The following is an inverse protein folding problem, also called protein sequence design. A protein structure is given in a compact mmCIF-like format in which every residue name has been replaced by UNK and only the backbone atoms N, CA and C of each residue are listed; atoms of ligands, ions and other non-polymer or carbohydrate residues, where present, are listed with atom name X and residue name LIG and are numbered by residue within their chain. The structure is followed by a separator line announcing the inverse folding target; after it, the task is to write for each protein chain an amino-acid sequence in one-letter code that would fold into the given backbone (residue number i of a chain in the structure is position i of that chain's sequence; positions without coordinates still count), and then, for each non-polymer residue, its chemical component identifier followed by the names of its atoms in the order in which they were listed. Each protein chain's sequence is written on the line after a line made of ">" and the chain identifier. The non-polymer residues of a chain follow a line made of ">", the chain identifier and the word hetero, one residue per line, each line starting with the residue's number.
data_IF_734450420578
#
_entry.id   IF_734450420578
#
_cell.length_a   1.000
_cell.length_b   1.000
_cell.length_c   1.000
_cell.angle_alpha   90.00
_cell.angle_beta   90.00
_cell.angle_gamma   90.00
#
_symmetry.space_group_name_H-M   'P 1'
#
loop_
_entity.id
_entity.type
_entity.pdbx_description
1 polymer ?
#
# COMPACT_ATOMS: atom_id res chain seq x y z
N UNK A 1 20.74 -36.32 29.76
CA UNK A 1 19.85 -35.72 29.86
C UNK A 1 20.24 -34.42 30.27
N UNK A 2 20.41 -33.29 29.02
CA UNK A 2 20.75 -31.94 28.94
C UNK A 2 19.73 -30.70 28.72
N UNK A 3 19.30 -29.92 30.26
CA UNK A 3 18.36 -29.04 30.32
C UNK A 3 18.96 -27.43 29.61
N UNK A 4 18.28 -27.09 28.75
CA UNK A 4 18.43 -26.20 28.11
C UNK A 4 17.27 -24.63 28.77
N UNK A 5 18.08 -23.89 28.80
CA UNK A 5 17.56 -22.66 29.73
C UNK A 5 16.96 -22.19 28.69
N UNK A 6 15.79 -21.75 28.16
CA UNK A 6 15.21 -21.14 27.55
C UNK A 6 15.53 -19.55 28.40
N UNK A 7 16.19 -18.19 27.83
CA UNK A 7 15.76 -16.90 27.98
C UNK A 7 14.30 -16.23 27.55
N UNK A 8 13.62 -16.17 28.75
CA UNK A 8 12.06 -15.52 28.39
C UNK A 8 12.29 -14.30 28.69
N UNK A 9 12.45 -13.55 27.23
CA UNK A 9 12.00 -11.74 27.72
C UNK A 9 11.13 -11.49 28.67
N UNK A 10 11.33 -10.96 29.40
CA UNK A 10 10.18 -10.30 30.05
C UNK A 10 9.62 -8.81 29.62
N UNK A 11 8.16 -9.10 29.79
CA UNK A 11 7.46 -8.22 29.43
C UNK A 11 7.38 -7.49 30.82
N UNK A 12 7.97 -6.33 30.86
CA UNK A 12 7.64 -5.37 31.71
C UNK A 12 6.39 -5.23 32.30
N UNK A 13 6.31 -4.96 33.65
CA UNK A 13 4.78 -5.30 34.47
C UNK A 13 4.26 -3.69 34.02
N UNK A 14 2.57 -4.29 34.09
CA UNK A 14 2.08 -2.98 33.22
C UNK A 14 2.42 -1.67 34.64
N UNK A 15 2.11 -0.71 34.10
CA UNK A 15 1.95 0.52 34.97
C UNK A 15 0.69 0.76 35.91
N UNK A 16 1.10 1.55 36.84
CA UNK A 16 0.32 1.64 37.60
C UNK A 16 -0.82 2.84 37.45
N UNK A 17 -1.91 3.21 37.30
CA UNK A 17 -2.77 4.44 37.47
C UNK A 17 -2.36 5.19 37.84
N UNK A 18 -1.29 5.45 38.87
CA UNK A 18 -0.99 6.48 39.17
C UNK A 18 0.26 6.93 38.44
N UNK A 19 1.11 6.15 37.79
CA UNK A 19 1.77 5.98 37.09
C UNK A 19 1.66 6.38 35.30
N UNK A 20 0.58 6.46 35.30
CA UNK A 20 0.03 6.48 33.92
C UNK A 20 -0.67 8.27 34.10
N UNK A 21 -1.17 8.60 35.19
CA UNK A 21 -1.63 9.68 35.72
C UNK A 21 -0.46 10.67 35.52
N UNK A 22 0.59 10.36 36.82
CA UNK A 22 1.79 11.19 36.45
C UNK A 22 2.96 11.40 35.55
N UNK A 23 2.66 10.66 33.96
CA UNK A 23 2.89 10.19 33.03
C UNK A 23 2.97 12.01 32.03
N UNK A 24 4.48 12.45 31.75
CA UNK A 24 3.78 13.52 30.86
C UNK A 24 2.85 13.96 29.65
N UNK A 25 3.10 12.57 28.89
CA UNK A 25 1.85 12.34 27.59
C UNK A 25 0.56 12.62 28.31
N UNK A 26 0.30 12.10 29.20
CA UNK A 26 -1.34 12.05 30.12
C UNK A 26 -1.46 13.29 30.36
N UNK A 27 -0.61 14.13 31.32
CA UNK A 27 -0.19 15.62 31.86
C UNK A 27 -1.21 16.42 30.51
N UNK A 28 0.08 16.60 29.46
CA UNK A 28 -0.11 16.97 28.34
C UNK A 28 -1.32 16.83 27.49
N UNK A 29 -1.66 15.83 27.43
CA UNK A 29 -2.97 15.14 26.63
C UNK A 29 -4.70 15.70 27.66
N UNK A 30 -4.79 15.14 28.76
CA UNK A 30 -5.62 16.51 29.84
C UNK A 30 -5.92 17.60 29.56
N UNK A 31 -4.77 18.44 29.49
CA UNK A 31 -4.75 19.78 28.65
C UNK A 31 -4.87 20.27 27.59
N UNK A 32 -5.12 19.52 26.57
CA UNK A 32 -5.29 19.95 25.07
C UNK A 32 -6.02 19.01 24.32
N UNK A 33 -6.25 17.45 24.65
CA UNK A 33 -6.86 17.09 23.55
C UNK A 33 -7.74 15.62 24.01
N UNK A 34 -7.15 15.11 25.38
CA UNK A 34 -8.34 14.18 26.03
C UNK A 34 -9.41 14.18 25.96
N UNK A 35 -10.25 13.41 25.04
CA UNK A 35 -12.17 13.04 25.10
C UNK A 35 -12.26 13.14 26.43
N UNK A 36 -11.80 13.43 27.83
CA UNK A 36 -12.75 13.71 28.91
C UNK A 36 -12.53 15.03 29.42
N UNK A 37 -11.83 15.61 29.15
CA UNK A 37 -11.25 16.91 29.51
C UNK A 37 -11.70 18.37 28.25
N UNK A 38 -12.48 17.79 27.40
CA UNK A 38 -12.77 19.04 26.23
C UNK A 38 -13.12 19.87 26.82
N UNK A 39 -13.79 20.50 28.08
CA UNK A 39 -14.80 21.80 29.10
C UNK A 39 -13.61 22.70 28.84
N UNK A 40 -11.74 21.78 29.38
CA UNK A 40 -10.79 22.84 29.59
C UNK A 40 -9.63 22.61 28.72
N UNK A 41 -9.61 22.57 27.38
CA UNK A 41 -8.40 22.54 26.96
C UNK A 41 -8.44 23.72 26.18
N UNK A 42 -6.51 23.77 26.56
CA UNK A 42 -6.12 24.83 26.32
C UNK A 42 -6.10 25.04 24.68
N UNK A 43 -6.07 26.09 23.81
CA UNK A 43 -6.05 26.32 22.17
C UNK A 43 -4.55 25.64 21.54
N UNK A 44 -4.61 25.13 20.31
CA UNK A 44 -3.56 24.42 19.91
C UNK A 44 -2.04 25.00 19.91
N UNK A 45 -1.48 24.32 19.97
CA UNK A 45 0.18 25.11 20.27
C UNK A 45 1.13 23.95 19.30
N UNK A 46 1.85 24.42 18.38
CA UNK A 46 2.61 24.09 17.69
C UNK A 46 3.68 23.18 18.42
N UNK A 47 4.29 24.19 18.90
CA UNK A 47 5.27 23.60 20.12
C UNK A 47 5.40 22.31 20.99
N UNK A 48 3.85 21.88 20.87
CA UNK A 48 3.68 20.66 21.87
C UNK A 48 3.83 19.56 21.35
N UNK A 49 3.72 19.54 19.63
CA UNK A 49 3.86 18.70 18.81
C UNK A 49 5.25 18.52 18.63
N UNK A 50 6.04 19.77 18.61
CA UNK A 50 7.45 19.31 18.75
C UNK A 50 8.47 18.95 19.75
N UNK A 51 7.64 19.00 21.07
CA UNK A 51 8.41 18.68 22.23
C UNK A 51 7.79 17.37 22.59
N UNK A 52 6.76 16.95 22.16
CA UNK A 52 6.06 15.44 21.66
C UNK A 52 7.68 14.68 21.14
N UNK A 53 7.37 15.32 19.79
CA UNK A 53 8.08 14.69 18.69
C UNK A 53 9.69 14.08 19.12
N UNK A 54 10.13 15.41 19.70
CA UNK A 54 12.04 15.37 19.70
C UNK A 54 11.64 14.98 20.84
N UNK A 55 11.01 14.92 22.28
CA UNK A 55 11.43 14.24 23.59
C UNK A 55 10.81 12.61 24.12
N UNK A 56 9.18 12.77 23.44
CA UNK A 56 8.99 11.92 23.62
C UNK A 56 8.93 10.40 22.29
N UNK A 57 9.08 10.81 21.11
CA UNK A 57 9.08 10.10 20.24
C UNK A 57 10.94 9.86 20.23
N UNK A 58 11.23 10.79 19.40
CA UNK A 58 12.83 10.76 19.08
C UNK A 58 13.58 10.82 20.51
N UNK A 59 13.60 11.62 21.77
CA UNK A 59 14.64 11.28 22.69
C UNK A 59 14.40 10.06 23.20
N UNK A 60 13.00 8.98 23.20
CA UNK A 60 12.88 7.30 23.61
C UNK A 60 13.50 6.75 22.54
N UNK A 61 13.45 6.76 21.40
CA UNK A 61 14.31 6.21 20.48
C UNK A 61 12.88 5.00 19.79
N UNK A 62 12.14 6.54 19.28
CA UNK A 62 10.52 5.47 19.03
C UNK A 62 10.29 4.45 19.97
N UNK A 63 10.12 4.55 21.72
CA UNK A 63 9.54 3.61 22.48
C UNK A 63 7.89 3.30 22.12
N UNK A 64 7.75 1.74 21.74
CA UNK A 64 6.52 1.66 21.30
C UNK A 64 5.59 1.53 22.53
N UNK A 65 5.76 1.79 23.67
CA UNK A 65 5.33 2.54 25.06
C UNK A 65 4.84 3.71 24.82
N UNK A 66 5.86 4.65 24.49
CA UNK A 66 5.19 6.03 24.19
C UNK A 66 4.38 6.42 23.48
N UNK A 67 4.38 5.52 21.97
CA UNK A 67 3.48 5.70 20.90
C UNK A 67 1.85 5.32 21.05
N UNK A 68 1.92 4.07 22.06
CA UNK A 68 0.82 3.03 22.73
C UNK A 68 0.16 4.13 23.62
N UNK A 69 0.88 5.36 24.35
CA UNK A 69 0.11 5.79 24.86
C UNK A 69 -0.63 7.39 24.26
N UNK A 70 0.93 7.85 23.43
CA UNK A 70 -0.39 9.06 22.25
C UNK A 70 -1.63 8.60 21.80
N UNK A 71 -1.27 7.18 21.07
CA UNK A 71 -2.45 6.30 20.17
C UNK A 71 -3.82 6.29 21.47
N UNK A 72 -3.22 5.52 22.82
CA UNK A 72 -4.71 5.32 23.64
C UNK A 72 -5.27 6.91 23.99
N UNK A 73 -4.44 8.04 23.95
CA UNK A 73 -5.03 9.53 24.15
C UNK A 73 -5.54 9.58 23.07
N UNK A 74 -5.73 9.33 22.13
CA UNK A 74 -6.59 9.69 20.50
C UNK A 74 -5.65 11.25 20.16
N UNK A 75 -4.46 10.93 20.28
CA UNK A 75 -3.72 12.74 19.78
C UNK A 75 -3.78 12.68 18.22
N UNK A 76 -4.22 11.50 17.50
CA UNK A 76 -4.09 11.57 15.91
C UNK A 76 -5.57 12.34 15.79
N UNK A 77 -6.92 12.03 16.34
CA UNK A 77 -7.92 12.86 16.26
C UNK A 77 -8.19 13.76 16.74
N UNK A 78 -7.89 14.13 17.74
CA UNK A 78 -7.83 15.35 18.11
C UNK A 78 -7.07 16.40 18.66
N UNK A 79 -5.82 16.20 18.49
CA UNK A 79 -4.89 17.10 18.45
C UNK A 79 -3.85 17.04 17.01
N UNK A 80 -3.50 16.16 16.30
CA UNK A 80 -2.37 16.40 14.89
C UNK A 80 -3.41 16.65 13.64
N UNK A 81 -4.61 15.63 13.48
CA UNK A 81 -5.04 15.60 12.19
C UNK A 81 -5.59 17.02 12.05
N UNK A 82 -7.28 17.29 13.33
CA UNK A 82 -7.82 18.66 13.06
C UNK A 82 -6.62 19.99 12.62
N UNK A 83 -5.28 19.99 13.40
CA UNK A 83 -4.61 21.36 13.26
C UNK A 83 -3.28 21.26 12.14
N UNK A 84 -3.51 20.22 11.49
CA UNK A 84 -2.46 20.23 10.24
C UNK A 84 -2.73 20.87 9.13
N UNK A 85 -2.03 21.78 8.82
CA UNK A 85 -1.95 22.55 7.48
C UNK A 85 -1.03 22.60 6.62
N UNK A 86 -1.71 22.17 5.23
CA UNK A 86 -0.40 22.04 3.97
C UNK A 86 0.35 23.15 3.99
N UNK A 87 1.88 23.16 3.62
CA UNK A 87 3.20 24.39 3.54
C UNK A 87 3.13 25.07 4.88
N UNK A 88 2.21 24.53 6.14
CA UNK A 88 2.58 25.64 7.00
C UNK A 88 3.13 24.35 8.28
N UNK A 89 2.53 23.06 8.65
CA UNK A 89 2.95 21.81 9.61
C UNK A 89 4.14 21.40 9.30
N UNK A 90 4.90 21.61 10.69
CA UNK A 90 6.48 20.89 10.64
C UNK A 90 6.41 19.57 9.78
N UNK A 91 8.09 19.28 9.97
CA UNK A 91 8.73 17.43 9.76
C UNK A 91 8.21 16.81 10.60
N UNK A 92 7.80 17.60 12.10
CA UNK A 92 7.84 17.13 13.26
C UNK A 92 6.18 16.53 13.42
N UNK A 93 5.36 17.04 12.77
CA UNK A 93 4.05 17.11 13.06
C UNK A 93 3.60 16.32 11.79
N UNK A 94 4.47 16.11 10.90
CA UNK A 94 3.72 15.42 9.60
C UNK A 94 4.45 13.83 9.95
N UNK A 95 5.73 13.93 11.05
CA UNK A 95 6.00 12.45 11.26
C UNK A 95 4.73 11.92 12.47
N UNK A 96 5.08 12.64 13.47
CA UNK A 96 3.56 12.26 14.15
C UNK A 96 2.50 11.65 13.82
N UNK A 97 2.03 12.01 13.04
CA UNK A 97 0.66 11.45 12.06
C UNK A 97 1.20 10.29 11.30
N UNK A 98 2.25 10.14 11.08
CA UNK A 98 2.92 9.11 10.30
C UNK A 98 2.96 7.66 11.60
N UNK A 99 3.38 8.09 12.50
CA UNK A 99 3.71 6.96 13.37
C UNK A 99 2.56 7.10 14.20
N UNK A 100 1.75 7.61 14.49
CA UNK A 100 0.07 7.40 15.26
C UNK A 100 -0.70 6.51 14.50
N UNK A 101 -0.81 6.60 12.31
CA UNK A 101 -1.40 5.98 11.84
C UNK A 101 -0.45 4.26 11.69
N UNK A 102 0.81 4.24 11.70
CA UNK A 102 1.22 3.04 11.91
C UNK A 102 1.36 2.07 12.77
N UNK A 103 1.06 2.92 13.75
CA UNK A 103 0.67 2.31 15.52
C UNK A 103 -0.73 1.84 15.37
N UNK A 104 -1.69 2.72 14.97
CA UNK A 104 -3.29 2.12 14.56
C UNK A 104 -3.01 0.59 13.64
N UNK A 105 -2.24 0.69 12.55
CA UNK A 105 -2.18 -0.43 11.97
C UNK A 105 -1.64 -1.91 12.82
N UNK A 106 -0.37 -1.29 13.36
CA UNK A 106 -0.34 -2.64 14.34
C UNK A 106 -1.00 -2.99 15.35
N UNK A 107 -1.96 -2.03 15.96
CA UNK A 107 -3.28 -2.56 16.70
C UNK A 107 -3.78 -2.84 16.20
N UNK A 108 -4.11 -2.99 14.82
CA UNK A 108 -5.55 -3.51 13.63
C UNK A 108 -6.86 -2.61 14.14
N UNK A 109 -6.73 -1.19 14.52
CA UNK A 109 -7.86 -0.61 14.53
C UNK A 109 -8.07 0.48 13.26
N UNK A 110 -8.90 1.28 13.07
CA UNK A 110 -9.37 1.98 11.83
C UNK A 110 -8.56 2.98 11.82
N UNK A 111 -7.38 3.20 10.74
CA UNK A 111 -6.32 4.42 10.70
C UNK A 111 -6.88 5.39 10.04
N UNK A 112 -7.52 5.45 9.05
CA UNK A 112 -7.90 6.68 7.99
C UNK A 112 -9.67 6.89 8.47
N UNK A 113 -10.25 6.84 9.38
CA UNK A 113 -10.83 7.60 9.62
C UNK A 113 -10.66 8.93 10.04
N UNK A 114 -9.73 9.39 11.12
CA UNK A 114 -9.60 10.90 10.84
C UNK A 114 -9.37 11.64 10.12
N UNK A 115 -9.02 11.05 8.85
CA UNK A 115 -8.71 12.06 7.69
C UNK A 115 -9.77 12.01 6.63
N UNK A 116 -10.88 11.50 7.47
CA UNK A 116 -12.22 12.14 6.65
C UNK A 116 -12.63 13.58 7.01
N UNK A 117 -12.59 14.23 7.96
CA UNK A 117 -12.08 15.87 8.12
C UNK A 117 -11.38 16.26 8.02
N UNK A 118 -11.24 16.96 7.23
CA UNK A 118 -10.30 18.34 6.64
C UNK A 118 -9.36 17.56 5.35
N UNK A 119 -10.32 16.85 4.51
CA UNK A 119 -9.55 15.97 3.55
C UNK A 119 -8.90 15.94 2.57
N UNK A 120 -8.80 18.32 2.15
CA UNK A 120 -8.04 18.80 1.31
C UNK A 120 -6.61 19.18 1.35
N UNK A 121 -6.67 18.42 3.04
CA UNK A 121 -4.96 18.74 3.39
C UNK A 121 -4.35 17.90 3.28
N UNK A 122 -4.51 16.00 3.31
CA UNK A 122 -4.88 15.18 2.98
C UNK A 122 -3.20 15.31 1.65
N UNK A 123 -3.26 15.68 0.18
CA UNK A 123 -2.44 15.80 -0.83
C UNK A 123 -1.41 16.43 -0.34
N UNK A 124 -1.58 17.45 0.82
CA UNK A 124 -0.34 18.23 0.74
C UNK A 124 0.36 17.58 1.68
N UNK A 125 -0.10 16.48 2.60
CA UNK A 125 0.57 15.60 4.08
C UNK A 125 1.39 14.79 3.10
N UNK A 126 0.59 13.83 1.98
CA UNK A 126 1.20 12.80 1.17
C UNK A 126 2.56 13.50 0.49
N UNK A 127 2.47 14.79 0.15
CA UNK A 127 3.26 15.17 -1.00
C UNK A 127 4.78 15.38 0.19
N UNK A 128 4.49 16.00 1.29
CA UNK A 128 5.63 16.15 2.72
C UNK A 128 5.92 14.74 2.62
N UNK A 129 5.11 13.58 3.43
CA UNK A 129 6.04 12.51 3.17
C UNK A 129 6.73 11.70 2.28
N UNK A 130 5.96 12.14 0.47
CA UNK A 130 7.34 11.52 -0.28
C UNK A 130 8.27 12.08 -0.14
N UNK A 131 8.39 13.26 0.33
CA UNK A 131 9.80 14.25 -0.27
C UNK A 131 10.48 14.02 1.26
N UNK A 132 10.10 13.56 2.48
CA UNK A 132 10.88 12.92 3.55
C UNK A 132 11.22 11.68 3.32
N UNK A 133 10.59 10.53 2.54
CA UNK A 133 11.04 9.19 2.17
C UNK A 133 12.52 9.49 1.40
N UNK A 134 12.99 10.46 0.54
CA UNK A 134 13.69 10.80 -0.14
C UNK A 134 14.82 11.98 0.57
N UNK A 135 14.65 12.33 1.73
CA UNK A 135 15.53 13.27 2.05
C UNK A 135 16.89 12.18 3.13
N UNK A 136 17.87 13.04 3.09
CA UNK A 136 19.20 12.35 3.76
C UNK A 136 19.44 12.91 5.18
N UNK A 137 20.73 12.24 6.15
CA UNK A 137 20.49 12.90 7.25
C UNK A 137 21.63 13.98 7.31
N UNK A 138 20.86 15.08 7.91
CA UNK A 138 20.33 14.85 9.47
C UNK A 138 19.00 15.46 9.24
N UNK A 139 18.39 15.57 8.04
CA UNK A 139 17.17 16.11 7.66
C UNK A 139 15.99 15.11 8.16
N UNK A 140 16.23 13.46 7.93
CA UNK A 140 15.13 12.70 7.50
C UNK A 140 16.16 11.05 8.47
N UNK A 141 16.04 10.79 9.73
CA UNK A 141 16.92 9.63 10.10
C UNK A 141 16.38 8.49 9.66
N UNK A 142 17.19 7.55 9.28
CA UNK A 142 17.06 5.87 8.83
C UNK A 142 16.00 5.46 9.73
N UNK A 143 15.45 5.52 11.09
CA UNK A 143 14.09 5.51 11.16
C UNK A 143 12.99 6.07 11.27
N UNK A 144 12.88 7.43 10.82
CA UNK A 144 11.63 7.87 10.47
C UNK A 144 11.67 8.10 8.99
N UNK A 145 12.47 7.48 8.25
CA UNK A 145 12.50 6.79 6.65
C UNK A 145 11.88 5.28 7.24
N UNK A 146 12.00 4.61 7.69
CA UNK A 146 11.74 2.95 7.80
C UNK A 146 10.06 3.38 8.28
N UNK A 147 9.86 4.29 9.79
CA UNK A 147 8.55 4.47 9.46
C UNK A 147 7.93 5.17 8.47
N UNK A 148 7.96 6.20 7.33
CA UNK A 148 7.78 6.41 6.65
C UNK A 148 7.29 5.20 5.38
N UNK A 149 8.37 4.28 5.38
CA UNK A 149 8.27 3.20 4.39
C UNK A 149 6.93 2.23 4.40
N UNK A 150 6.95 2.22 6.19
CA UNK A 150 6.03 1.33 6.49
C UNK A 150 4.60 2.18 6.23
N UNK A 151 4.32 3.34 6.57
CA UNK A 151 3.53 4.39 6.14
C UNK A 151 3.07 4.44 4.71
N UNK A 152 3.87 4.14 3.76
CA UNK A 152 3.53 3.95 2.48
C UNK A 152 3.20 2.88 2.00
N UNK A 153 3.26 1.95 2.75
CA UNK A 153 2.96 0.86 2.27
C UNK A 153 1.33 0.58 2.97
N UNK A 154 1.45 0.44 3.73
CA UNK A 154 -0.51 1.00 4.62
C UNK A 154 -1.14 1.58 3.56
N UNK A 155 -0.51 2.83 3.06
CA UNK A 155 -1.18 3.79 1.72
C UNK A 155 -1.53 2.28 0.70
N UNK A 156 -0.47 1.99 -0.05
CA UNK A 156 -0.46 1.06 -1.41
C UNK A 156 -1.79 -0.11 -0.79
N UNK A 157 -1.65 -0.90 0.44
CA UNK A 157 -2.30 -1.76 0.76
C UNK A 157 -3.77 -1.53 1.49
N UNK A 158 -4.46 -0.04 1.22
CA UNK A 158 -5.48 1.02 1.52
C UNK A 158 -6.04 1.59 0.32
N UNK A 159 -6.07 0.91 -0.90
CA UNK A 159 -6.37 1.40 -2.28
C UNK A 159 -7.84 1.14 -2.56
N UNK A 160 -8.36 0.54 -1.51
CA UNK A 160 -10.36 0.38 -1.24
C UNK A 160 -10.62 1.89 -0.75
N UNK A 161 -9.54 3.00 0.18
CA UNK A 161 -10.02 4.13 0.40
C UNK A 161 -10.30 5.01 -0.45
N UNK A 162 -11.23 5.96 -0.93
CA UNK A 162 -11.10 6.85 -2.21
C UNK A 162 -9.68 7.91 -1.91
N UNK A 163 -10.05 8.76 -0.77
CA UNK A 163 -9.06 9.64 -0.38
C UNK A 163 -7.27 9.27 -0.33
N UNK A 164 -7.11 8.11 -0.18
CA UNK A 164 -5.69 7.74 -0.40
C UNK A 164 -5.34 6.53 -1.64
N UNK A 165 -6.39 6.02 -2.54
CA UNK A 165 -6.14 5.61 -3.77
C UNK A 165 -5.97 6.77 -4.66
N UNK A 166 -6.34 7.85 -4.63
CA UNK A 166 -6.46 9.29 -5.19
C UNK A 166 -4.86 9.59 -5.24
N UNK A 167 -4.62 9.55 -4.05
CA UNK A 167 -2.60 9.78 -3.99
C UNK A 167 -1.66 9.23 -4.25
N UNK A 168 -1.78 7.45 -4.33
CA UNK A 168 -1.41 6.48 -4.36
C UNK A 168 -1.41 5.75 -6.00
N UNK A 169 -2.46 6.13 -6.86
CA UNK A 169 -3.20 5.66 -8.25
C UNK A 169 -1.71 6.60 -8.86
N UNK A 170 -1.11 7.46 -8.62
CA UNK A 170 -0.09 8.46 -9.39
C UNK A 170 0.98 7.80 -9.94
N UNK A 171 1.60 7.16 -8.61
CA UNK A 171 2.55 6.82 -8.14
C UNK A 171 2.97 5.36 -9.08
N UNK A 172 2.02 4.70 -9.22
CA UNK A 172 2.38 3.72 -10.24
C UNK A 172 1.20 3.36 -11.47
N UNK A 173 1.04 4.71 -12.05
CA UNK A 173 0.39 4.90 -13.34
C UNK A 173 1.14 4.14 -14.37
N UNK A 174 0.84 4.22 -15.75
CA UNK A 174 1.72 4.46 -17.26
C UNK A 174 2.76 5.41 -17.03
N UNK A 175 2.56 6.60 -16.50
CA UNK A 175 3.18 7.85 -16.57
C UNK A 175 4.47 7.69 -15.59
N UNK A 176 4.77 6.61 -15.05
CA UNK A 176 5.77 6.47 -14.53
C UNK A 176 6.81 5.71 -14.93
N UNK A 177 6.71 5.39 -16.05
CA UNK A 177 7.73 4.60 -17.40
C UNK A 177 8.68 6.17 -17.95
N UNK A 178 8.46 7.31 -17.46
CA UNK A 178 9.30 8.51 -17.61
C UNK A 178 10.67 7.94 -17.21
N UNK A 179 10.46 7.14 -15.84
CA UNK A 179 11.89 6.81 -15.18
C UNK A 179 12.51 5.38 -16.14
N UNK A 180 11.75 4.73 -16.96
CA UNK A 180 12.54 3.86 -17.84
C UNK A 180 13.58 4.30 -18.75
N UNK A 181 14.61 3.57 -19.01
CA UNK A 181 15.75 3.44 -19.55
C UNK A 181 15.29 4.37 -21.00
N UNK A 182 15.10 4.70 -22.00
CA UNK A 182 14.38 5.29 -23.47
C UNK A 182 14.68 3.82 -24.43
N UNK A 183 15.30 3.20 -24.53
CA UNK A 183 15.07 2.12 -24.89
C UNK A 183 14.26 0.63 -24.56
N UNK A 184 14.20 0.54 -23.47
CA UNK A 184 13.70 -0.07 -22.56
C UNK A 184 11.79 -0.04 -22.83
N UNK A 185 11.89 1.54 -22.44
CA UNK A 185 10.29 2.28 -22.87
C UNK A 185 9.75 1.76 -24.47
N UNK A 186 11.06 2.41 -25.07
CA UNK A 186 10.28 1.54 -26.61
C UNK A 186 10.42 0.80 -27.03
N UNK A 187 10.36 -0.53 -26.10
CA UNK A 187 10.71 -2.20 -26.74
C UNK A 187 8.85 -1.88 -25.98
N UNK A 188 8.96 -1.72 -24.91
CA UNK A 188 7.40 -1.64 -24.48
C UNK A 188 6.36 -1.08 -24.89
N UNK A 189 6.75 0.00 -25.61
CA UNK A 189 5.50 0.70 -26.14
C UNK A 189 5.27 0.44 -27.61
N UNK A 190 6.19 -0.67 -27.81
CA UNK A 190 5.82 -1.27 -29.54
C UNK A 190 5.25 -2.43 -29.44
N UNK A 191 5.37 -3.15 -28.41
CA UNK A 191 5.06 -4.16 -27.93
C UNK A 191 3.66 -4.25 -27.77
N UNK A 192 2.59 -3.00 -26.70
CA UNK A 192 1.71 -2.62 -26.51
C UNK A 192 1.51 -1.30 -27.65
N UNK A 193 0.95 -1.09 -28.48
CA UNK A 193 0.49 0.06 -29.48
C UNK A 193 -0.09 0.60 -28.78
N UNK A 194 -1.45 0.39 -28.02
CA UNK A 194 -2.62 1.36 -27.17
C UNK A 194 -1.56 1.77 -26.38
N UNK A 195 -0.95 1.29 -25.53
CA UNK A 195 0.12 2.18 -24.64
C UNK A 195 0.85 3.46 -24.95
N UNK A 196 1.03 3.49 -26.56
CA UNK A 196 1.82 4.29 -26.96
C UNK A 196 0.77 5.32 -27.52
N UNK A 197 0.00 5.43 -27.22
CA UNK A 197 -1.08 6.49 -27.87
C UNK A 197 -1.46 6.68 -26.23
N UNK A 198 -1.52 6.33 -25.08
CA UNK A 198 -1.94 6.88 -23.82
C UNK A 198 -0.73 7.72 -23.73
N UNK A 199 0.54 7.30 -23.79
CA UNK A 199 1.69 7.48 -23.25
C UNK A 199 1.79 9.29 -24.12
N UNK A 200 1.70 9.24 -25.56
CA UNK A 200 1.56 10.55 -25.97
C UNK A 200 0.57 11.57 -25.32
N UNK A 201 -0.93 11.01 -24.93
CA UNK A 201 -1.33 11.44 -24.34
C UNK A 201 -1.06 12.25 -23.19
N UNK A 202 -0.38 11.61 -22.37
CA UNK A 202 0.09 11.75 -20.70
C UNK A 202 1.06 13.23 -21.02
N UNK A 203 2.14 13.10 -22.25
CA UNK A 203 3.07 13.75 -22.53
C UNK A 203 2.45 15.38 -23.03
N UNK A 204 0.85 15.13 -23.53
CA UNK A 204 0.16 16.53 -24.14
C UNK A 204 -0.64 17.15 -23.41
N UNK A 205 -1.16 16.34 -22.36
CA UNK A 205 -2.00 16.84 -21.23
C UNK A 205 -0.89 17.61 -19.81
N UNK A 206 0.45 17.19 -20.13
CA UNK A 206 1.61 18.41 -18.79
C UNK A 206 1.51 19.05 -19.18
N UNK A 207 1.18 20.41 -18.62
CA UNK A 207 1.00 21.66 -18.87
C UNK A 207 2.81 22.27 -18.85
N UNK A 208 3.51 23.27 -18.88
CA UNK A 208 4.49 23.15 -19.08
C UNK A 208 5.29 23.70 -17.17
N UNK A 209 4.23 24.09 -16.36
CA UNK A 209 4.24 24.72 -15.44
C UNK A 209 4.24 23.35 -14.37
N UNK A 210 3.20 22.50 -14.68
CA UNK A 210 3.18 21.33 -13.66
C UNK A 210 3.67 19.80 -14.14
N UNK A 211 5.21 20.39 -15.02
CA UNK A 211 6.15 19.36 -15.31
C UNK A 211 7.11 18.91 -14.69
N UNK A 212 7.60 19.63 -13.59
CA UNK A 212 8.64 19.01 -12.85
C UNK A 212 8.29 18.85 -11.76
N UNK A 213 7.03 18.86 -11.49
CA UNK A 213 6.27 18.21 -9.80
C UNK A 213 5.92 16.68 -10.87
N UNK A 214 5.07 16.91 -11.56
CA UNK A 214 4.74 15.84 -12.29
C UNK A 214 5.76 14.74 -12.32
N UNK A 215 7.12 15.12 -12.92
CA UNK A 215 8.30 14.57 -13.29
C UNK A 215 8.73 13.88 -12.31
N UNK A 216 8.89 14.76 -11.15
CA UNK A 216 9.12 14.18 -9.46
C UNK A 216 8.47 13.11 -8.77
N UNK A 217 6.90 13.23 -9.19
CA UNK A 217 6.53 12.07 -9.07
C UNK A 217 6.38 10.98 -9.49
N UNK A 218 6.23 11.03 -10.93
CA UNK A 218 6.84 9.50 -11.71
C UNK A 218 7.73 9.03 -11.78
N UNK A 219 8.67 9.84 -11.53
CA UNK A 219 10.21 9.28 -10.78
C UNK A 219 10.28 8.66 -9.14
N UNK A 220 9.70 9.20 -8.10
CA UNK A 220 9.22 8.70 -7.20
C UNK A 220 10.06 7.37 -6.28
N UNK A 221 9.13 6.32 -7.27
CA UNK A 221 9.60 4.95 -6.53
C UNK A 221 10.94 4.80 -7.19
N UNK A 222 11.13 4.97 -8.59
CA UNK A 222 12.37 4.85 -9.01
C UNK A 222 14.17 5.47 -7.98
N UNK A 223 13.74 6.56 -7.76
CA UNK A 223 14.90 7.28 -6.55
C UNK A 223 14.77 6.31 -5.42
N UNK A 224 13.37 6.16 -4.81
CA UNK A 224 13.14 5.30 -3.15
C UNK A 224 14.27 4.01 -3.69
N UNK A 225 13.43 3.41 -4.76
CA UNK A 225 14.56 2.07 -5.44
C UNK A 225 16.36 2.25 -5.64
N UNK A 226 16.46 3.08 -6.12
CA UNK A 226 17.87 4.26 -6.51
C UNK A 226 18.45 4.22 -4.63
N UNK A 227 17.83 5.00 -3.83
CA UNK A 227 18.37 5.02 -2.33
C UNK A 227 18.57 3.47 -1.79
N UNK A 228 17.41 2.98 -1.89
CA UNK A 228 17.80 1.50 -1.24
C UNK A 228 18.80 0.72 -1.30
N UNK A 229 19.38 0.96 -2.93
CA UNK A 229 20.26 0.14 -3.58
C UNK A 229 21.49 0.77 -2.87
N UNK A 230 21.89 1.62 -2.71
CA UNK A 230 22.60 2.70 -2.40
C UNK A 230 22.98 2.01 -0.56
N UNK A 231 21.89 2.08 0.46
CA UNK A 231 21.81 1.50 1.73
C UNK A 231 22.29 0.03 1.95
N UNK A 232 22.08 -0.90 0.84
CA UNK A 232 22.47 -1.88 0.72
C UNK A 232 23.46 -2.47 0.17
N UNK A 233 24.17 -1.32 -0.52
CA UNK A 233 25.53 -1.50 -0.67
C UNK A 233 26.66 -0.96 0.23
N UNK A 234 26.24 -0.01 0.81
CA UNK A 234 26.88 0.33 2.17
C UNK A 234 27.41 -1.05 3.00
N UNK A 235 26.42 -1.76 3.03
CA UNK A 235 26.54 -2.81 4.11
C UNK A 235 27.94 -3.76 3.42
N UNK A 236 29.13 -3.39 4.08
CA UNK A 236 30.56 -4.35 4.01
C UNK A 236 30.35 -5.47 4.80
N UNK A 237 30.86 -6.83 4.71
CA UNK A 237 31.22 -7.71 5.28
C UNK A 237 32.07 -7.72 6.36
N UNK A 238 32.85 -7.40 6.54
CA UNK A 238 33.97 -7.06 7.73
C UNK A 238 33.80 -5.73 8.36
N UNK A 239 32.56 -5.39 7.96
CA UNK A 239 32.36 -4.04 9.45
C UNK A 239 30.87 -4.12 10.38
N UNK A 240 30.81 -3.18 11.31
CA UNK A 240 29.95 -3.47 11.88
C UNK A 240 28.25 -3.11 11.11
N UNK A 241 27.43 -4.17 11.38
CA UNK A 241 26.09 -4.20 10.55
C UNK A 241 25.56 -3.50 11.12
N UNK A 242 24.96 -2.02 10.62
CA UNK A 242 24.03 -1.14 11.24
C UNK A 242 22.62 -1.83 10.96
N UNK A 243 21.98 -2.42 12.16
CA UNK A 243 20.62 -2.57 12.41
C UNK A 243 19.54 -1.98 11.72
N UNK A 244 19.84 -0.34 11.66
CA UNK A 244 19.26 0.22 11.72
C UNK A 244 18.75 0.39 10.00
N UNK A 245 19.96 -0.09 9.09
CA UNK A 245 19.76 -0.50 7.21
C UNK A 245 19.47 -1.12 7.22
N UNK A 246 19.58 -2.53 8.15
CA UNK A 246 18.57 -3.97 7.56
C UNK A 246 17.62 -3.68 7.77
N UNK A 247 16.74 -3.06 8.73
CA UNK A 247 15.93 -3.12 9.14
C UNK A 247 14.89 -2.10 8.06
N UNK A 248 15.68 -0.78 7.65
CA UNK A 248 15.15 -0.46 6.38
C UNK A 248 14.92 -1.39 5.31
N UNK A 249 15.97 -2.02 4.74
CA UNK A 249 16.22 -2.75 3.84
C UNK A 249 14.88 -4.29 4.00
N UNK A 250 14.74 -4.43 5.02
CA UNK A 250 13.74 -5.39 5.37
C UNK A 250 12.32 -5.11 5.33
N UNK A 251 11.87 -3.53 5.58
CA UNK A 251 10.19 -3.07 5.45
C UNK A 251 10.30 -2.20 3.48
N UNK A 252 11.70 -2.16 3.50
CA UNK A 252 11.81 -1.43 1.79
C UNK A 252 11.56 -3.14 1.17
N UNK A 253 11.94 -4.11 0.87
CA UNK A 253 11.60 -5.31 0.46
C UNK A 253 9.97 -6.00 0.73
N UNK A 254 9.20 -5.60 2.08
CA UNK A 254 8.17 -5.97 2.09
C UNK A 254 7.27 -4.57 1.47
N UNK A 255 7.26 -3.52 1.17
CA UNK A 255 6.38 -2.58 0.42
C UNK A 255 6.83 -3.02 -1.27
N UNK A 256 8.22 -3.67 -1.68
CA UNK A 256 8.30 -4.24 -3.03
C UNK A 256 7.21 -5.60 -3.52
N UNK A 257 7.51 -6.08 -2.30
CA UNK A 257 6.85 -7.18 -2.23
C UNK A 257 5.11 -7.20 -2.40
N UNK A 258 4.05 -6.01 -1.36
CA UNK A 258 2.91 -5.67 -1.49
C UNK A 258 2.42 -5.11 -3.27
N UNK A 259 3.44 -3.97 -3.66
CA UNK A 259 3.22 -3.32 -4.74
C UNK A 259 3.44 -4.85 -5.74
N UNK A 260 4.15 -5.75 -5.58
CA UNK A 260 3.82 -6.64 -6.95
C UNK A 260 3.14 -7.35 -6.57
N UNK A 261 2.36 -7.53 -5.41
CA UNK A 261 0.99 -8.68 -4.94
C UNK A 261 -0.03 -8.46 -5.45
N UNK A 262 -0.26 -6.87 -5.72
CA UNK A 262 -1.58 -6.45 -6.11
C UNK A 262 -1.37 -6.40 -7.68
N UNK A 263 -2.45 -6.51 -8.52
CA UNK A 263 -2.49 -6.50 -9.97
C UNK A 263 -2.39 -4.76 -10.59
N UNK A 264 -3.46 -4.05 -9.69
CA UNK A 264 -3.46 -2.44 -10.00
C UNK A 264 -1.41 -1.31 -9.89
N UNK A 265 -1.06 -2.00 -9.05
CA UNK A 265 0.03 -1.57 -8.31
C UNK A 265 1.54 -1.88 -9.63
N UNK A 266 1.52 -3.60 -9.33
CA UNK A 266 2.47 -4.52 -10.35
C UNK A 266 2.45 -4.01 -11.61
N UNK A 267 1.33 -3.51 -12.61
CA UNK A 267 0.92 -3.42 -14.03
C UNK A 267 1.83 -2.71 -14.44
N UNK A 268 2.43 -1.38 -13.98
CA UNK A 268 4.07 -0.79 -14.47
C UNK A 268 4.58 -0.44 -14.04
N UNK A 269 4.84 -1.17 -12.69
CA UNK A 269 5.91 -1.04 -11.38
C UNK A 269 6.79 -2.22 -11.84
N UNK A 270 6.00 -3.13 -12.31
CA UNK A 270 6.94 -4.45 -12.66
C UNK A 270 8.44 -4.53 -13.47
N UNK A 271 7.94 -3.33 -14.63
CA UNK A 271 8.78 -2.92 -15.50
C UNK A 271 9.93 -2.01 -15.14
N UNK A 272 9.33 -0.92 -14.20
CA UNK A 272 10.64 0.03 -13.83
C UNK A 272 11.34 -0.87 -12.93
N UNK A 273 10.99 -1.70 -11.70
CA UNK A 273 11.51 -2.83 -10.80
C UNK A 273 12.52 -3.41 -11.96
N UNK A 274 12.13 -4.25 -12.84
CA UNK A 274 13.04 -4.88 -13.82
C UNK A 274 13.96 -4.01 -14.18
N UNK A 275 14.29 -2.61 -14.78
CA UNK A 275 14.93 -1.74 -15.50
C UNK A 275 15.92 -1.57 -13.98
N UNK A 276 15.76 -1.35 -12.92
CA UNK A 276 16.40 -1.10 -12.03
C UNK A 276 17.28 -2.14 -11.50
N UNK A 277 16.77 -3.50 -11.73
CA UNK A 277 17.69 -4.58 -11.55
C UNK A 277 17.93 -5.12 -9.84
N UNK A 278 16.60 -4.34 -9.19
CA UNK A 278 16.69 -4.43 -7.41
C UNK A 278 17.09 -6.06 -7.31
N UNK A 279 16.03 -6.67 -7.80
CA UNK A 279 15.86 -8.06 -7.43
C UNK A 279 17.76 -8.78 -7.55
N UNK A 280 18.09 -8.65 -8.67
CA UNK A 280 19.80 -9.14 -8.72
C UNK A 280 20.71 -8.06 -7.44
N UNK A 281 20.74 -7.02 -8.14
CA UNK A 281 21.26 -6.38 -6.80
C UNK A 281 21.08 -6.78 -5.26
N UNK A 282 19.79 -7.21 -4.82
CA UNK A 282 19.46 -8.32 -3.75
C UNK A 282 20.25 -9.25 -3.48
N UNK A 283 20.11 -10.43 -4.12
CA UNK A 283 20.95 -11.08 -4.44
C UNK A 283 22.54 -11.21 -4.62
N UNK A 284 23.01 -10.58 -4.83
CA UNK A 284 24.37 -10.09 -5.33
C UNK A 284 24.87 -9.62 -4.22
N UNK A 285 24.16 -8.52 -3.17
CA UNK A 285 24.97 -8.35 -2.00
C UNK A 285 24.96 -9.10 -0.87
N UNK A 286 25.63 -8.41 0.37
CA UNK A 286 26.58 -9.02 1.32
C UNK A 286 25.21 -9.28 2.13
N UNK A 287 24.13 -8.51 2.54
CA UNK A 287 23.24 -8.98 3.62
C UNK A 287 22.38 -10.30 3.59
N UNK A 288 22.07 -10.83 2.34
CA UNK A 288 21.49 -12.36 2.48
C UNK A 288 22.38 -13.19 3.50
N UNK A 289 23.57 -13.18 2.96
CA UNK A 289 24.72 -13.77 3.58
C UNK A 289 25.26 -13.90 4.97
N UNK A 290 24.52 -12.37 5.40
CA UNK A 290 25.36 -12.52 6.89
C UNK A 290 23.85 -12.97 7.56
N UNK A 291 24.15 -12.82 9.03
CA UNK A 291 23.52 -14.04 9.93
C UNK A 291 22.51 -12.47 10.46
N UNK A 292 22.84 -11.10 9.86
CA UNK A 292 21.43 -10.16 10.40
C UNK A 292 20.81 -10.13 9.39
N UNK A 293 21.12 -10.70 8.08
CA UNK A 293 19.79 -10.64 6.83
C UNK A 293 19.56 -12.33 6.89
N UNK A 294 19.66 -12.30 7.78
CA UNK A 294 18.44 -13.77 7.52
C UNK A 294 16.72 -13.71 7.51
N UNK A 295 15.89 -12.49 7.58
CA UNK A 295 14.61 -11.95 7.38
C UNK A 295 14.67 -11.47 6.47
N UNK A 296 15.69 -10.54 5.82
CA UNK A 296 16.00 -10.20 4.42
C UNK A 296 16.00 -11.48 3.08
N UNK A 297 16.51 -12.37 3.77
CA UNK A 297 16.87 -13.19 2.75
C UNK A 297 15.51 -14.52 2.46
N UNK A 298 14.73 -14.65 3.20
CA UNK A 298 13.48 -15.01 3.73
C UNK A 298 12.54 -14.35 2.46
N UNK A 299 12.39 -13.06 2.54
CA UNK A 299 11.61 -12.52 2.19
C UNK A 299 12.26 -12.29 0.66
N UNK A 300 13.31 -12.46 0.14
CA UNK A 300 13.95 -12.97 -1.27
C UNK A 300 13.95 -14.44 -1.83
N UNK A 301 13.88 -15.39 -0.78
CA UNK A 301 13.71 -16.76 -1.82
C UNK A 301 12.48 -17.18 -2.27
N UNK A 302 11.15 -17.02 -1.65
CA UNK A 302 10.41 -18.36 -2.40
C UNK A 302 8.89 -17.43 -3.66
N UNK A 303 9.03 -16.42 -4.15
CA UNK A 303 8.00 -15.82 -4.60
C UNK A 303 8.36 -14.68 -6.09
N UNK A 304 9.87 -14.27 -5.66
CA UNK A 304 10.24 -13.10 -6.68
C UNK A 304 10.25 -13.34 -7.97
N UNK A 305 10.86 -14.68 -8.10
CA UNK A 305 11.52 -14.92 -9.95
C UNK A 305 10.22 -15.84 -10.66
N UNK A 306 9.59 -16.46 -9.63
CA UNK A 306 8.35 -16.89 -10.06
C UNK A 306 6.96 -15.61 -10.56
N UNK A 307 6.75 -14.50 -10.25
CA UNK A 307 6.11 -13.74 -10.06
C UNK A 307 6.79 -12.10 -11.37
N UNK A 308 8.41 -12.46 -11.11
CA UNK A 308 8.69 -11.66 -12.80
C UNK A 308 8.53 -12.57 -13.95
N UNK A 309 8.49 -13.99 -13.95
CA UNK A 309 8.96 -14.68 -15.15
C UNK A 309 7.47 -14.78 -15.41
N UNK A 310 6.65 -15.30 -14.76
CA UNK A 310 4.70 -15.54 -14.88
C UNK A 310 4.34 -14.40 -15.52
N UNK A 311 4.73 -12.94 -15.16
CA UNK A 311 4.19 -12.02 -16.16
C UNK A 311 4.51 -11.41 -17.02
N UNK A 312 5.94 -11.79 -17.31
CA UNK A 312 6.74 -11.70 -18.59
C UNK A 312 6.82 -12.44 -19.34
N UNK A 313 5.98 -14.24 -19.00
CA UNK A 313 5.72 -14.76 -20.52
C UNK A 313 4.45 -15.38 -20.95
N UNK A 314 3.70 -14.58 -19.41
CA UNK A 314 1.82 -14.26 -19.91
C UNK A 314 2.04 -13.16 -20.89
N UNK A 315 1.67 -13.11 -22.06
CA UNK A 315 1.70 -11.94 -23.10
C UNK A 315 -0.16 -10.99 -22.58
N UNK A 316 -0.04 -11.25 -21.21
CA UNK A 316 -1.20 -9.70 -20.30
C UNK A 316 -1.20 -8.54 -21.21
N UNK A 317 -0.36 -8.27 -21.78
CA UNK A 317 0.11 -6.89 -22.78
C UNK A 317 -1.21 -6.47 -23.53
N UNK A 318 -2.14 -7.56 -23.75
CA UNK A 318 -3.63 -7.48 -24.26
C UNK A 318 -5.10 -6.95 -23.77
N UNK A 319 -4.89 -7.38 -22.64
CA UNK A 319 -6.46 -7.24 -21.89
C UNK A 319 -7.04 -6.22 -21.24
N UNK A 320 -5.91 -5.03 -20.70
CA UNK A 320 -5.93 -4.20 -19.62
C UNK A 320 -6.57 -2.51 -20.47
N UNK A 321 -7.17 -2.43 -21.70
CA UNK A 321 -7.50 -1.04 -22.11
C UNK A 321 -9.07 -0.59 -22.42
N UNK A 322 -10.00 -0.88 -21.18
CA UNK A 322 -11.17 -1.13 -20.94
C UNK A 322 -11.35 -0.48 -19.47
N UNK A 323 -10.60 0.25 -18.49
CA UNK A 323 -10.78 0.76 -17.57
C UNK A 323 -10.76 2.18 -17.63
N UNK A 324 -10.72 3.23 -18.21
CA UNK A 324 -11.01 4.58 -17.91
C UNK A 324 -12.61 4.96 -16.76
N UNK A 325 -12.22 5.66 -15.84
CA UNK A 325 -13.96 5.58 -15.40
C UNK A 325 -14.18 7.20 -16.40
N UNK A 326 -15.55 7.02 -17.28
CA UNK A 326 -16.02 8.24 -17.70
C UNK A 326 -16.66 9.12 -17.12
N UNK A 327 -16.15 10.07 -16.26
CA UNK A 327 -17.10 11.43 -15.71
C UNK A 327 -18.45 11.56 -16.65
N UNK A 328 -19.64 11.26 -15.94
CA UNK A 328 -20.85 11.61 -16.22
C UNK A 328 -21.38 12.98 -15.14
N UNK A 329 -21.87 13.79 -15.67
CA UNK A 329 -22.46 15.10 -15.10
C UNK A 329 -24.19 15.11 -14.79
N UNK A 330 -24.12 15.55 -13.80
CA UNK A 330 -25.56 15.98 -13.04
C UNK A 330 -26.39 16.23 -13.63
N UNK A 331 -27.05 15.10 -15.02
CA UNK A 331 -28.46 16.13 -15.03
C UNK A 331 -28.94 14.37 -15.61
N UNK A 332 -29.72 13.87 -14.70
CA UNK A 332 -31.01 13.10 -15.35
C UNK A 332 -31.44 12.06 -14.09
N UNK A 333 -32.17 12.84 -13.55
CA UNK A 333 -32.69 12.62 -12.26
C UNK A 333 -34.11 13.06 -12.74
N UNK A 334 -34.98 11.80 -13.54
CA UNK A 334 -36.51 12.20 -13.19
C UNK A 334 -36.95 10.80 -14.03
N UNK A 335 -37.38 9.88 -13.36
CA UNK A 335 -38.42 8.89 -13.93
C UNK A 335 -38.28 7.68 -14.60
N UNK A 336 -38.03 6.75 -14.44
CA UNK A 336 -38.71 4.96 -15.02
C UNK A 336 -38.45 4.50 -13.63
N UNK A 337 -40.17 3.34 -13.82
CA UNK A 337 -40.49 2.65 -12.01
C UNK A 337 -39.18 1.20 -12.33
N UNK A 338 -39.56 0.72 -10.80
CA UNK A 338 -38.93 -0.44 -10.38
C UNK A 338 -38.83 -1.59 -11.72
N UNK A 339 -38.09 -1.67 -12.24
CA UNK A 339 -37.86 -3.02 -12.66
C UNK A 339 -36.10 -3.42 -12.07
N UNK A 340 -36.24 -4.41 -11.44
CA UNK A 340 -34.91 -4.90 -11.75
C UNK A 340 -34.22 -5.63 -12.74
N UNK A 341 -33.81 -4.81 -13.52
CA UNK A 341 -32.58 -5.18 -14.56
C UNK A 341 -31.40 -4.93 -13.92
N UNK A 342 -30.64 -6.32 -13.65
CA UNK A 342 -29.35 -6.51 -13.29
C UNK A 342 -28.44 -5.98 -14.57
N UNK A 343 -27.98 -5.12 -14.44
CA UNK A 343 -27.72 -3.64 -15.40
C UNK A 343 -26.12 -5.03 -15.83
N UNK A 344 -26.62 -5.69 -16.71
CA UNK A 344 -25.20 -6.29 -17.42
C UNK A 344 -24.83 -5.41 -18.20
N UNK A 345 -23.26 -4.60 -17.96
CA UNK A 345 -22.38 -3.76 -18.78
C UNK A 345 -21.88 -4.85 -19.79
N UNK A 346 -22.55 -5.33 -21.16
CA UNK A 346 -21.57 -6.16 -21.67
C UNK A 346 -20.29 -6.20 -22.03
N UNK A 347 -19.58 -7.04 -21.07
CA UNK A 347 -18.39 -7.53 -21.31
C UNK A 347 -18.46 -7.75 -22.67
N UNK A 348 -17.53 -7.19 -23.98
CA UNK A 348 -16.86 -7.49 -25.40
C UNK A 348 -16.79 -8.84 -25.55
N UNK A 349 -17.33 -10.21 -25.90
CA UNK A 349 -16.21 -11.36 -25.79
C UNK A 349 -14.57 -11.93 -25.92
N UNK A 350 -14.20 -10.50 -26.30
CA UNK A 350 -12.81 -10.54 -26.96
C UNK A 350 -11.39 -10.13 -26.31
N UNK A 351 -11.72 -9.84 -24.56
CA UNK A 351 -10.77 -9.86 -24.14
C UNK A 351 -10.54 -10.46 -22.66
N UNK A 352 -10.31 -11.88 -22.34
CA UNK A 352 -10.30 -12.75 -21.74
C UNK A 352 -9.35 -12.01 -20.40
N UNK A 353 -9.50 -11.81 -19.42
CA UNK A 353 -8.90 -11.74 -18.08
C UNK A 353 -9.85 -12.45 -17.33
N UNK A 354 -11.71 -12.65 -17.28
CA UNK A 354 -12.21 -13.13 -16.56
C UNK A 354 -12.02 -14.74 -16.07
N UNK A 355 -10.90 -15.52 -17.13
CA UNK A 355 -10.77 -16.36 -17.83
C UNK A 355 -9.56 -17.30 -16.29
N UNK A 356 -9.03 -16.49 -15.50
CA UNK A 356 -7.93 -16.55 -14.58
C UNK A 356 -8.22 -16.41 -13.11
N UNK A 357 -9.29 -15.49 -13.34
CA UNK A 357 -10.17 -15.44 -11.49
C UNK A 357 -10.64 -16.34 -11.52
N UNK A 358 -10.67 -17.74 -9.99
CA UNK A 358 -10.81 -18.64 -9.40
C UNK A 358 -12.70 -18.49 -9.19
N UNK A 359 -12.46 -17.24 -8.45
CA UNK A 359 -14.37 -16.62 -8.30
C UNK A 359 -15.17 -16.25 -9.96
N UNK A 360 -14.41 -15.55 -11.06
CA UNK A 360 -15.51 -15.35 -12.30
C UNK A 360 -15.00 -16.66 -12.89
N UNK A 361 -14.34 -17.75 -12.88
CA UNK A 361 -14.82 -19.03 -13.60
C UNK A 361 -15.29 -20.29 -13.12
N UNK A 362 -15.49 -20.08 -11.80
CA UNK A 362 -15.75 -21.31 -11.36
C UNK A 362 -17.32 -20.78 -9.55
N UNK A 363 -17.03 -19.93 -9.30
CA UNK A 363 -17.88 -19.77 -8.07
C UNK A 363 -19.06 -18.67 -8.60
N UNK A 364 -18.68 -17.41 -9.55
CA UNK A 364 -19.52 -16.99 -10.41
C UNK A 364 -20.62 -17.78 -10.99
N UNK A 365 -20.27 -18.43 -11.81
CA UNK A 365 -20.73 -19.21 -12.91
C UNK A 365 -22.08 -20.33 -12.07
N UNK A 366 -21.62 -20.95 -10.99
CA UNK A 366 -22.49 -21.65 -10.28
C UNK A 366 -23.65 -20.42 -9.32
N UNK A 367 -23.15 -19.19 -9.09
CA UNK A 367 -24.02 -18.62 -8.50
C UNK A 367 -25.01 -18.11 -9.14
N UNK A 368 -24.33 -17.68 -10.22
CA UNK A 368 -25.32 -17.03 -11.85
C UNK A 368 -26.09 -17.58 -12.29
N UNK A 369 -25.65 -19.53 -12.40
CA UNK A 369 -26.62 -20.70 -12.96
C UNK A 369 -27.83 -20.83 -11.82
N UNK A 370 -28.12 -20.50 -10.37
CA UNK A 370 -28.88 -21.13 -9.58
C UNK A 370 -29.94 -19.37 -9.37
N UNK A 371 -29.05 -18.79 -9.82
CA UNK A 371 -29.90 -17.30 -9.33
C UNK A 371 -30.66 -17.44 -11.06
N UNK A 372 -30.20 -17.73 -12.06
CA UNK A 372 -30.79 -17.78 -13.16
C UNK A 372 -32.33 -18.38 -13.08
N UNK A 373 -33.68 -17.81 -13.84
CA UNK A 373 -34.73 -18.08 -13.76
C UNK A 373 -35.69 -17.99 -12.75
N UNK A 374 -34.60 -17.66 -11.35
CA UNK A 374 -35.48 -17.34 -9.76
C UNK A 374 -36.25 -16.05 -10.12
N UNK A 375 -37.32 -15.69 -9.38
CA UNK A 375 -37.83 -14.05 -9.08
C UNK A 375 -37.63 -14.41 -7.34
N UNK A 376 -36.83 -12.67 -7.16
CA UNK A 376 -36.96 -13.04 -5.56
C UNK A 376 -37.29 -11.79 -4.96
N UNK A 377 -37.77 -11.62 -3.70
CA UNK A 377 -39.05 -10.45 -3.60
C UNK A 377 -37.76 -9.33 -2.55
N UNK A 378 -36.48 -10.06 -2.30
CA UNK A 378 -35.89 -9.19 -1.67
C UNK A 378 -34.54 -9.17 -2.26
N UNK A 379 -33.50 -8.21 -1.75
CA UNK A 379 -32.09 -8.26 -1.72
C UNK A 379 -31.33 -9.38 -0.69
N UNK A 380 -32.25 -9.53 0.44
CA UNK A 380 -31.60 -10.61 1.78
C UNK A 380 -32.05 -12.14 1.08
N UNK A 381 -32.97 -12.33 0.02
CA UNK A 381 -33.95 -14.09 -0.39
C UNK A 381 -32.36 -14.19 -1.54
N UNK A 382 -32.06 -13.19 -2.28
CA UNK A 382 -30.86 -13.34 -3.18
C UNK A 382 -29.58 -13.54 -2.62
N UNK A 383 -29.42 -13.35 -1.40
CA UNK A 383 -27.94 -12.88 -0.61
C UNK A 383 -28.03 -14.59 0.24
N UNK A 384 -29.09 -14.95 0.72
CA UNK A 384 -29.23 -16.93 1.27
C UNK A 384 -29.18 -17.78 0.21
N UNK A 385 -30.10 -17.42 -1.07
CA UNK A 385 -29.77 -18.00 -1.68
C UNK A 385 -28.50 -18.40 -2.22
N UNK A 386 -27.65 -17.21 -2.46
CA UNK A 386 -25.90 -17.59 -3.33
C UNK A 386 -25.45 -18.22 -1.50
N UNK A 387 -25.35 -17.50 -0.45
CA UNK A 387 -25.07 -18.47 0.44
C UNK A 387 -25.19 -19.97 0.63
N UNK A 388 -26.70 -20.56 0.29
CA UNK A 388 -27.11 -21.78 0.28
C UNK A 388 -26.10 -22.56 -0.85
N UNK A 389 -26.17 -22.03 -2.01
CA UNK A 389 -25.00 -22.46 -3.31
C UNK A 389 -23.82 -22.40 -2.47
N UNK A 390 -23.41 -21.35 -1.71
CA UNK A 390 -21.86 -22.10 -1.50
C UNK A 390 -21.57 -22.60 -0.39
N UNK A 391 -22.65 -22.92 0.82
CA UNK A 391 -22.67 -24.08 1.49
C UNK A 391 -22.37 -25.31 1.23
N UNK A 392 -23.26 -25.45 0.08
CA UNK A 392 -23.19 -26.73 -1.04
C UNK A 392 -22.10 -27.13 -1.81
N UNK A 393 -20.93 -26.58 -1.85
CA UNK A 393 -19.42 -26.71 -2.55
C UNK A 393 -18.88 -27.87 -1.50
N UNK A 394 -18.39 -28.79 -2.49
CA UNK A 394 -17.63 -29.61 -1.69
C UNK A 394 -15.91 -29.26 -1.46
N UNK A 395 -15.20 -30.09 -0.51
CA UNK A 395 -13.89 -30.08 -0.79
C UNK A 395 -13.35 -30.20 -2.12
N UNK A 396 -13.90 -31.44 -2.79
CA UNK A 396 -13.62 -31.91 -4.27
C UNK A 396 -13.78 -30.93 -4.97
N UNK A 397 -15.12 -30.16 -4.97
CA UNK A 397 -15.32 -28.76 -6.16
C UNK A 397 -14.33 -28.04 -6.33
N UNK A 398 -13.67 -27.20 -4.70
CA UNK A 398 -12.22 -26.55 -4.54
C UNK A 398 -11.09 -26.46 -4.97
N UNK A 399 -10.99 -28.13 -4.88
CA UNK A 399 -9.77 -28.90 -5.32
C UNK A 399 -10.09 -29.13 -6.96
N UNK A 400 -10.86 -29.48 -7.25
CA UNK A 400 -11.07 -29.37 -9.06
C UNK A 400 -10.89 -28.08 -9.37
N UNK A 401 -11.69 -27.11 -9.04
CA UNK A 401 -11.54 -25.74 -9.32
C UNK A 401 -10.10 -25.19 -9.23
N UNK A 402 -9.31 -25.71 -8.10
CA UNK A 402 -7.38 -25.43 -8.37
C UNK A 402 -6.94 -25.92 -9.31
N UNK A 403 -7.56 -27.03 -9.26
CA UNK A 403 -6.58 -28.13 -10.65
C UNK A 403 -6.70 -27.39 -12.33
N UNK A 404 -8.16 -27.17 -12.08
CA UNK A 404 -9.02 -26.34 -13.08
C UNK A 404 -8.16 -24.98 -13.52
N UNK A 405 -8.01 -24.76 -12.50
CA UNK A 405 -6.98 -23.25 -12.89
C UNK A 405 -5.58 -23.12 -12.53
N UNK A 406 -5.05 -24.50 -12.78
CA UNK A 406 -3.83 -24.82 -12.88
C UNK A 406 -3.77 -25.24 -14.36
N UNK A 407 -4.87 -25.97 -15.10
CA UNK A 407 -4.57 -26.47 -16.62
C UNK A 407 -4.71 -24.93 -16.74
N UNK A 408 -5.48 -24.03 -16.74
CA UNK A 408 -5.72 -22.94 -17.45
C UNK A 408 -4.57 -22.17 -17.43
N UNK A 409 -3.64 -21.89 -16.54
CA UNK A 409 -2.42 -21.70 -16.45
C UNK A 409 -1.55 -21.92 -17.10
N UNK A 410 -1.60 -23.45 -17.14
CA UNK A 410 -0.69 -24.37 -17.92
C UNK A 410 -0.66 -23.66 -19.67
N UNK A 411 -1.75 -24.11 -20.12
CA UNK A 411 -2.28 -23.92 -21.06
C UNK A 411 -2.27 -22.12 -21.62
N UNK A 412 -2.67 -21.37 -20.60
CA UNK A 412 -2.05 -20.16 -21.11
C UNK A 412 -0.36 -19.65 -21.40
N UNK A 413 0.27 -20.54 -20.98
CA UNK A 413 1.40 -20.98 -20.63
C UNK A 413 2.06 -20.99 -22.22
N UNK A 414 1.44 -21.98 -22.91
CA UNK A 414 1.75 -23.00 -24.22
C UNK A 414 0.93 -21.50 -25.81
N UNK A 415 -0.21 -20.84 -25.44
CA UNK A 415 -0.58 -20.00 -26.52
C UNK A 415 -0.41 -18.46 -26.74
N UNK A 416 0.70 -18.10 -25.94
CA UNK A 416 1.11 -16.48 -26.08
C UNK A 416 -0.23 -15.81 -26.38
N UNK A 417 -0.69 -16.27 -25.21
CA UNK A 417 -2.43 -15.08 -24.56
C UNK A 417 -3.46 -15.37 -25.98
N UNK A 418 -2.92 -16.14 -26.95
CA UNK A 418 -4.04 -16.74 -27.82
C UNK A 418 -5.62 -16.92 -27.16
N UNK A 419 -7.27 -16.91 -27.57
CA UNK A 419 -7.93 -17.30 -26.88
C UNK A 419 -7.90 -18.61 -26.40
N UNK A 420 -8.62 -18.66 -25.13
CA UNK A 420 -9.21 -19.93 -24.46
C UNK A 420 -10.97 -19.07 -24.12
#
# INVERSE_FOLDING_TARGET
>A
MATGTQSMKSKGPAPTVDQINADRITQLANRYWAPYTIENHLPFDDRVVEDIYTKEIRGSNFSIRRIMMLEFSQYLENYLWPNYLTSKSSHAHMMSIVIMVNEKFRERVPAWQPFRKLQEHFPGFFQQMLEACLMDEPNCSLREQTALLVFLNHCFNSMEVDLIRDQVKRLVSLSMWVSLQQGRREQELRAVPKWRKYWKLIQRKDTQEAREKLDWERRFLQRLMVKFMKLLESLQPEGEVSSEVVHYCERFLELVIDLEALLPTRRFFNTVLDDCHVVVRCHLSHLPRLPEGNLFAQDLRPSWPCASKTGAHFNMKKVCSKIEPRILTPEKEKTTQMTIYYSGEAQDPRLGTSTLVPCDCFLFPKIKSALKGNRFESVDAVKAKAMEVMKKLSEKDLQHCFQQWKIRLEQCRGWGGGKL
#
